data_IF_328864027566
#
_entry.id   IF_328864027566
#
_cell.length_a   1.000
_cell.length_b   1.000
_cell.length_c   1.000
_cell.angle_alpha   90.00
_cell.angle_beta   90.00
_cell.angle_gamma   90.00
#
_symmetry.space_group_name_H-M   'P 1'
#
loop_
_entity.id
_entity.type
_entity.pdbx_description
1 polymer ?
#
# COMPACT_ATOMS: atom_id res chain seq x y z
N UNK A 1 -26.25 67.88 22.17
CA UNK A 1 -27.38 66.74 21.49
C UNK A 1 -27.57 66.83 20.33
N UNK A 2 -27.58 67.58 19.47
CA UNK A 2 -27.69 67.52 17.78
C UNK A 2 -26.30 67.42 17.38
N UNK A 3 -25.39 67.91 18.05
CA UNK A 3 -24.05 67.32 17.39
C UNK A 3 -23.98 66.08 17.38
N UNK A 4 -24.08 65.17 18.95
CA UNK A 4 -23.63 64.13 19.34
C UNK A 4 -24.12 63.16 18.60
N UNK A 5 -25.72 63.50 18.41
CA UNK A 5 -26.05 62.36 17.39
C UNK A 5 -25.77 62.26 15.73
N UNK A 6 -25.10 63.15 15.51
CA UNK A 6 -24.65 63.44 14.20
C UNK A 6 -23.63 62.49 14.30
N UNK A 7 -22.64 62.69 15.30
CA UNK A 7 -21.02 62.19 15.11
C UNK A 7 -21.67 60.89 15.57
N UNK A 8 -22.54 60.67 16.45
CA UNK A 8 -22.81 58.84 16.78
C UNK A 8 -23.50 58.24 14.91
N UNK A 9 -24.09 58.78 14.54
CA UNK A 9 -24.63 58.72 13.28
C UNK A 9 -23.19 58.24 12.14
N UNK A 10 -22.51 59.09 11.67
CA UNK A 10 -21.26 59.10 11.63
C UNK A 10 -20.38 57.87 12.08
N UNK A 11 -20.08 57.80 13.51
CA UNK A 11 -19.47 56.59 13.82
C UNK A 11 -20.18 55.60 13.32
N UNK A 12 -21.19 55.16 13.35
CA UNK A 12 -22.12 53.78 13.15
C UNK A 12 -21.43 53.58 11.30
N UNK A 13 -22.27 54.65 10.66
CA UNK A 13 -22.08 54.31 9.13
C UNK A 13 -20.42 53.93 8.51
N UNK A 14 -19.39 54.26 9.73
CA UNK A 14 -18.41 54.18 8.87
C UNK A 14 -17.66 52.33 9.75
N UNK A 15 -18.50 52.19 10.97
CA UNK A 15 -18.35 50.87 11.50
C UNK A 15 -18.85 49.49 10.44
N UNK A 16 -20.26 50.31 10.20
CA UNK A 16 -21.16 49.17 9.03
C UNK A 16 -20.18 49.57 7.50
N UNK A 17 -19.48 50.03 7.10
CA UNK A 17 -18.87 50.22 6.08
C UNK A 17 -17.95 49.17 5.97
N UNK A 18 -16.49 49.31 7.29
CA UNK A 18 -15.73 48.70 7.71
C UNK A 18 -15.94 46.95 7.77
N UNK A 19 -16.77 47.07 8.43
CA UNK A 19 -17.50 45.52 9.01
C UNK A 19 -17.92 44.90 7.37
N UNK A 20 -18.93 45.65 6.36
CA UNK A 20 -18.67 44.90 5.49
C UNK A 20 -17.97 44.72 4.49
N UNK A 21 -16.52 45.56 4.29
CA UNK A 21 -15.44 45.50 3.73
C UNK A 21 -14.53 44.07 3.99
N UNK A 22 -14.08 44.28 5.67
CA UNK A 22 -14.07 43.18 6.29
C UNK A 22 -14.77 41.65 5.57
N UNK A 23 -15.84 41.58 6.04
CA UNK A 23 -16.81 40.66 5.53
C UNK A 23 -16.20 40.10 3.62
N UNK A 24 -16.25 41.17 3.17
CA UNK A 24 -16.46 40.83 1.74
C UNK A 24 -14.61 40.25 1.70
N UNK A 25 -13.25 40.86 2.03
CA UNK A 25 -11.96 40.29 1.92
C UNK A 25 -12.31 39.15 2.61
N UNK A 26 -12.98 38.43 3.69
CA UNK A 26 -12.64 37.22 4.59
C UNK A 26 -13.39 36.46 3.68
N UNK A 27 -14.40 36.28 2.37
CA UNK A 27 -14.78 36.05 1.59
C UNK A 27 -14.16 35.35 0.24
N UNK A 28 -13.36 36.79 -0.16
CA UNK A 28 -12.58 36.33 -1.30
C UNK A 28 -11.67 35.43 -0.64
N UNK A 29 -10.91 35.87 0.64
CA UNK A 29 -9.98 34.44 1.03
C UNK A 29 -10.32 33.17 1.32
N UNK A 30 -11.22 33.04 1.65
CA UNK A 30 -11.30 32.27 2.14
C UNK A 30 -12.03 31.43 0.57
N UNK A 31 -12.52 31.87 -0.65
CA UNK A 31 -12.39 31.61 -1.82
C UNK A 31 -11.00 31.23 -2.78
N UNK A 32 -10.29 32.02 -2.66
CA UNK A 32 -8.52 31.61 -3.04
C UNK A 32 -8.23 30.58 -2.35
N UNK A 33 -8.35 30.38 -1.02
CA UNK A 33 -7.94 29.07 -0.84
C UNK A 33 -8.36 27.96 -0.92
N UNK A 34 -9.67 27.97 -1.23
CA UNK A 34 -10.77 27.22 -2.34
C UNK A 34 -10.04 26.57 -3.37
N UNK A 35 -10.09 27.99 -4.09
CA UNK A 35 -9.42 27.42 -5.36
C UNK A 35 -7.82 26.95 -5.67
N UNK A 36 -6.73 27.72 -4.73
CA UNK A 36 -5.76 27.01 -4.27
C UNK A 36 -5.85 25.27 -3.97
N UNK A 37 -6.82 24.72 -3.44
CA UNK A 37 -7.02 23.64 -2.99
C UNK A 37 -7.15 22.77 -3.77
N UNK A 38 -8.22 23.33 -5.02
CA UNK A 38 -8.67 22.60 -5.78
C UNK A 38 -7.69 22.32 -6.87
N UNK A 39 -6.79 23.34 -7.09
CA UNK A 39 -5.78 23.53 -8.61
C UNK A 39 -4.94 22.16 -8.11
N UNK A 40 -4.41 22.30 -6.77
CA UNK A 40 -3.27 21.33 -6.07
C UNK A 40 -4.08 19.64 -6.32
N UNK A 41 -5.46 19.50 -5.92
CA UNK A 41 -5.64 18.31 -6.18
C UNK A 41 -6.11 18.18 -7.40
N UNK A 42 -6.12 18.71 -8.41
CA UNK A 42 -6.55 18.63 -9.94
C UNK A 42 -4.59 17.99 -10.58
N UNK A 43 -3.82 19.19 -10.08
CA UNK A 43 -2.56 19.23 -10.25
C UNK A 43 -2.03 17.50 -9.85
N UNK A 44 -2.04 16.99 -8.95
CA UNK A 44 -1.63 15.71 -8.34
C UNK A 44 -2.56 14.52 -9.25
N UNK A 45 -4.04 15.17 -9.32
CA UNK A 45 -4.59 13.90 -10.22
C UNK A 45 -3.87 13.72 -11.93
N UNK A 46 -3.45 14.71 -11.93
CA UNK A 46 -2.74 14.79 -13.55
C UNK A 46 -1.66 14.07 -13.65
N UNK A 47 -0.91 14.22 -12.11
CA UNK A 47 0.50 13.62 -12.43
C UNK A 47 0.14 12.08 -11.91
N UNK A 48 -0.91 11.84 -11.23
CA UNK A 48 -1.66 10.43 -11.34
C UNK A 48 -1.88 9.51 -12.86
N UNK A 49 -2.24 10.68 -13.10
CA UNK A 49 -2.62 10.03 -14.82
C UNK A 49 -1.66 9.92 -15.93
N UNK A 50 -0.90 10.97 -15.53
CA UNK A 50 0.74 10.67 -16.19
C UNK A 50 1.31 9.67 -16.24
N UNK A 51 1.22 9.19 -14.88
CA UNK A 51 2.27 8.17 -14.49
C UNK A 51 1.49 7.40 -14.84
N UNK A 52 0.51 7.02 -14.95
CA UNK A 52 -0.46 6.03 -15.33
C UNK A 52 -0.49 5.22 -17.16
N UNK A 53 -0.13 6.25 -18.02
CA UNK A 53 -0.92 7.20 -18.99
C UNK A 53 1.34 6.58 -20.20
N UNK A 54 1.97 7.09 -18.83
CA UNK A 54 3.40 6.76 -19.12
C UNK A 54 4.12 5.32 -18.58
N UNK A 55 3.24 4.75 -17.64
CA UNK A 55 4.29 3.66 -17.22
C UNK A 55 3.34 2.19 -18.15
N UNK A 56 3.75 1.29 -19.14
CA UNK A 56 3.16 0.79 -20.42
C UNK A 56 2.66 -0.68 -19.45
N UNK A 57 1.67 -0.69 -18.44
CA UNK A 57 0.73 -1.00 -17.78
C UNK A 57 -0.75 -1.26 -18.19
N UNK A 58 -0.68 -2.00 -19.13
CA UNK A 58 -2.13 -2.39 -19.34
C UNK A 58 -2.54 -3.25 -18.64
N UNK A 59 -2.72 -2.94 -17.37
CA UNK A 59 -3.90 -3.93 -16.43
C UNK A 59 -4.42 -3.18 -15.04
N UNK A 60 -5.51 -2.77 -15.68
CA UNK A 60 -6.56 -2.38 -14.24
C UNK A 60 -6.39 -2.93 -13.02
N UNK A 61 -5.88 -4.35 -12.58
CA UNK A 61 -5.75 -5.21 -11.52
C UNK A 61 -4.96 -4.74 -10.17
N UNK A 62 -4.00 -3.86 -10.12
CA UNK A 62 -2.92 -4.41 -9.44
C UNK A 62 -2.97 -3.37 -8.38
N UNK A 63 -4.10 -1.87 -8.90
CA UNK A 63 -3.91 -0.53 -7.62
C UNK A 63 -5.26 -0.81 -6.93
N UNK A 64 -5.75 -1.74 -6.78
CA UNK A 64 -7.08 -2.24 -5.75
C UNK A 64 -6.82 -3.16 -4.82
N UNK A 65 -5.70 -3.98 -5.16
CA UNK A 65 -5.82 -4.92 -3.88
C UNK A 65 -4.30 -4.50 -3.00
N UNK A 66 -3.67 -3.15 -3.10
CA UNK A 66 -2.83 -2.53 -2.54
C UNK A 66 -3.31 -1.51 -1.06
N UNK A 67 -4.20 -1.20 -1.12
CA UNK A 67 -5.06 -0.53 -0.14
C UNK A 67 -5.06 -0.94 1.10
N UNK A 68 -5.57 -1.98 1.22
CA UNK A 68 -6.40 -2.60 2.38
C UNK A 68 -5.69 -4.48 3.33
N UNK A 69 -4.80 -4.59 2.66
CA UNK A 69 -3.87 -5.37 3.63
C UNK A 69 -3.52 -5.17 5.34
N UNK A 70 -4.91 -5.38 5.69
CA UNK A 70 -4.62 -5.10 6.92
C UNK A 70 -3.27 -5.86 7.51
N UNK A 71 -2.05 -5.09 7.46
CA UNK A 71 -0.88 -5.63 8.07
C UNK A 71 -1.26 -6.97 9.36
N UNK A 72 -1.94 -6.70 10.27
CA UNK A 72 -2.47 -7.40 11.24
C UNK A 72 -2.93 -8.73 10.87
N UNK A 73 -3.92 -8.60 9.75
CA UNK A 73 -5.14 -9.42 9.99
C UNK A 73 -3.86 -10.88 9.04
N UNK A 74 -3.19 -9.79 7.90
CA UNK A 74 -1.98 -10.64 7.22
C UNK A 74 -0.95 -11.50 8.27
N UNK A 75 -0.29 -10.79 9.31
CA UNK A 75 0.20 -11.49 10.43
C UNK A 75 -0.13 -12.33 11.28
N UNK A 76 -1.25 -12.10 11.18
CA UNK A 76 -2.22 -13.25 12.55
C UNK A 76 -2.38 -14.53 11.18
N UNK A 77 -3.01 -14.37 9.96
CA UNK A 77 -3.09 -15.43 8.68
C UNK A 77 -1.38 -16.14 8.77
N UNK A 78 -0.67 -15.77 8.58
CA UNK A 78 0.73 -16.17 8.20
C UNK A 78 1.63 -17.18 9.63
N UNK A 79 0.86 -16.33 10.84
CA UNK A 79 1.31 -16.93 12.24
C UNK A 79 0.58 -18.22 12.13
N UNK A 80 -0.82 -17.94 11.93
CA UNK A 80 -1.90 -19.59 11.84
C UNK A 80 -0.98 -20.63 10.93
N UNK A 81 -0.10 -19.94 10.04
CA UNK A 81 0.31 -21.23 8.63
C UNK A 81 1.49 -21.88 9.41
N UNK A 82 0.08 -23.42 10.08
CA UNK A 82 1.17 -24.55 10.40
C UNK A 82 1.48 -25.65 9.56
N UNK A 83 2.05 -25.55 8.76
CA UNK A 83 2.31 -26.68 7.42
C UNK A 83 3.56 -27.21 7.96
N UNK A 84 3.27 -29.09 8.38
CA UNK A 84 4.78 -29.54 8.50
C UNK A 84 5.56 -29.67 7.28
N UNK A 85 6.79 -28.87 7.90
CA UNK A 85 7.54 -29.60 6.91
C UNK A 85 8.48 -30.90 6.55
N UNK A 86 8.32 -31.45 5.31
CA UNK A 86 8.32 -33.29 5.42
C UNK A 86 9.58 -33.68 5.10
N UNK A 87 9.80 -34.34 5.82
CA UNK A 87 11.22 -35.03 5.89
C UNK A 87 11.70 -36.06 4.79
N UNK A 88 10.47 -36.18 4.02
CA UNK A 88 10.57 -37.55 2.62
C UNK A 88 10.56 -36.53 1.55
N UNK A 89 11.40 -36.42 0.44
CA UNK A 89 11.56 -36.16 -0.49
C UNK A 89 10.47 -36.09 -1.51
N UNK A 90 9.97 -37.35 -1.54
CA UNK A 90 8.17 -37.69 -1.99
C UNK A 90 7.35 -36.71 -2.16
N UNK A 91 7.59 -36.10 -0.43
CA UNK A 91 6.00 -35.52 0.19
C UNK A 91 6.73 -33.99 -0.27
N UNK A 92 7.41 -33.37 -0.68
CA UNK A 92 7.44 -31.90 -0.52
C UNK A 92 6.44 -31.63 -1.95
N UNK A 93 6.21 -32.50 -3.04
CA UNK A 93 5.14 -32.20 -3.94
C UNK A 93 4.02 -32.03 -3.05
N UNK A 94 3.48 -32.60 -2.48
CA UNK A 94 2.62 -32.19 -1.63
C UNK A 94 1.83 -31.04 -0.36
N UNK A 95 2.93 -30.70 -0.05
CA UNK A 95 3.69 -29.54 0.49
C UNK A 95 3.44 -28.02 -0.20
N UNK A 96 4.05 -28.79 -0.98
CA UNK A 96 4.13 -26.91 -1.68
C UNK A 96 2.46 -26.97 -2.34
N UNK A 97 1.93 -28.04 -2.76
CA UNK A 97 0.33 -28.03 -2.87
C UNK A 97 -0.33 -27.65 -2.12
N UNK A 98 -0.20 -28.15 -0.35
CA UNK A 98 -0.99 -27.57 0.79
C UNK A 98 -0.44 -26.09 0.88
N UNK A 99 0.71 -25.69 0.91
CA UNK A 99 1.38 -24.49 0.86
C UNK A 99 0.61 -23.44 0.01
N UNK A 100 0.23 -23.41 -1.06
CA UNK A 100 -0.37 -23.27 -2.17
C UNK A 100 -1.77 -23.05 -2.07
N UNK A 101 -2.27 -23.64 -1.94
CA UNK A 101 -3.51 -23.61 -1.06
C UNK A 101 -4.01 -22.85 0.44
N UNK A 102 -3.59 -22.66 0.83
CA UNK A 102 -3.15 -22.23 2.02
C UNK A 102 -2.89 -20.82 1.56
N UNK A 103 -2.17 -20.45 1.48
CA UNK A 103 -1.34 -18.73 0.57
C UNK A 103 -3.15 -18.29 -0.38
N UNK A 104 -4.00 -19.19 -1.17
CA UNK A 104 -4.95 -18.75 -1.69
C UNK A 104 -6.11 -18.49 -0.76
N UNK A 105 -6.18 -19.68 0.34
CA UNK A 105 -7.50 -19.32 1.01
C UNK A 105 -6.90 -17.71 2.20
N UNK A 106 -6.36 -17.47 2.35
CA UNK A 106 -5.49 -16.12 3.28
C UNK A 106 -5.10 -15.19 2.59
N UNK A 107 -5.00 -15.28 1.00
CA UNK A 107 -5.03 -14.22 0.28
C UNK A 107 -3.28 -13.38 0.54
N UNK A 108 -2.44 -14.30 0.33
CA UNK A 108 -1.04 -13.79 0.92
C UNK A 108 -0.78 -13.28 -0.62
N UNK A 109 -0.05 -11.84 -0.26
CA UNK A 109 0.31 -11.44 -1.44
C UNK A 109 1.67 -11.98 -1.78
N UNK A 110 1.66 -11.72 -3.19
CA UNK A 110 3.01 -12.79 -3.97
C UNK A 110 4.08 -11.96 -3.62
N UNK A 111 4.47 -11.09 -3.03
CA UNK A 111 6.19 -10.31 -2.07
C UNK A 111 6.53 -10.83 -1.04
N UNK A 112 5.56 -11.95 -0.41
CA UNK A 112 5.79 -12.14 1.25
C UNK A 112 5.80 -13.55 0.93
N UNK A 113 5.12 -14.29 -0.18
CA UNK A 113 5.33 -15.81 -0.16
C UNK A 113 6.43 -16.31 -0.43
N UNK A 114 7.85 -16.04 -0.91
CA UNK A 114 9.29 -16.50 -0.78
C UNK A 114 9.60 -16.50 0.87
N UNK A 115 9.35 -15.08 1.67
CA UNK A 115 9.88 -15.23 2.75
C UNK A 115 9.18 -15.79 3.68
N UNK A 116 7.43 -16.37 3.60
CA UNK A 116 6.84 -17.37 4.54
C UNK A 116 7.34 -18.51 4.28
N UNK A 117 8.04 -19.09 2.84
CA UNK A 117 8.38 -20.25 2.47
C UNK A 117 9.50 -20.51 3.25
N UNK A 118 10.63 -19.57 3.29
CA UNK A 118 11.90 -19.77 4.42
C UNK A 118 11.20 -19.78 5.44
N UNK A 119 10.64 -19.01 5.85
CA UNK A 119 10.35 -19.54 7.45
C UNK A 119 9.77 -20.73 7.92
N UNK A 120 9.14 -21.09 7.25
CA UNK A 120 8.22 -22.35 7.20
C UNK A 120 9.66 -23.68 7.34
N UNK A 121 10.47 -23.50 6.56
CA UNK A 121 11.33 -24.24 5.99
C UNK A 121 12.85 -24.33 6.92
N UNK A 122 12.58 -23.07 7.60
CA UNK A 122 13.02 -22.64 8.68
C UNK A 122 15.07 -23.01 8.50
N UNK A 123 15.66 -24.06 9.03
CA UNK A 123 17.28 -24.31 9.24
C UNK A 123 17.53 -25.05 8.44
N UNK A 124 16.61 -25.89 7.18
CA UNK A 124 16.78 -26.55 6.31
C UNK A 124 16.91 -25.75 5.56
N UNK A 125 16.45 -24.20 5.38
CA UNK A 125 16.93 -23.65 4.00
C UNK A 125 18.50 -22.74 3.99
N UNK A 126 18.76 -23.23 5.10
CA UNK A 126 20.75 -22.50 5.35
C UNK A 126 21.73 -23.12 4.41
N UNK A 127 21.65 -24.06 4.03
CA UNK A 127 22.22 -25.10 2.83
C UNK A 127 21.58 -24.30 1.54
N UNK A 128 20.79 -24.22 1.33
CA UNK A 128 20.05 -23.08 0.28
C UNK A 128 20.52 -21.44 0.11
N UNK A 129 20.46 -21.27 0.91
CA UNK A 129 20.36 -19.58 1.09
C UNK A 129 22.25 -19.40 0.51
N UNK A 130 22.86 -20.60 0.89
CA UNK A 130 24.70 -20.04 0.44
C UNK A 130 24.76 -19.89 -0.98
N UNK A 131 23.86 -20.72 -1.62
CA UNK A 131 23.86 -20.78 -3.57
C UNK A 131 22.83 -20.13 -3.96
N UNK A 132 22.35 -19.36 -2.91
CA UNK A 132 20.65 -18.91 -4.14
C UNK A 132 20.98 -17.12 -3.77
N UNK A 133 20.76 -16.54 -4.95
CA UNK A 133 20.75 -14.32 -5.27
C UNK A 133 19.53 -13.98 -4.43
N UNK A 134 19.68 -13.07 -4.22
CA UNK A 134 18.92 -12.14 -3.62
C UNK A 134 17.74 -11.95 -4.41
N UNK A 135 17.52 -11.92 -5.71
CA UNK A 135 16.65 -11.83 -6.77
C UNK A 135 16.02 -13.02 -6.44
N UNK A 136 16.82 -14.06 -6.33
CA UNK A 136 15.75 -15.36 -6.24
C UNK A 136 14.98 -16.00 -5.47
N UNK A 137 15.35 -15.02 -4.20
CA UNK A 137 14.98 -15.55 -2.84
C UNK A 137 13.94 -14.40 -3.07
N UNK A 138 13.36 -13.45 -3.82
CA UNK A 138 12.40 -12.46 -3.54
C UNK A 138 11.40 -13.04 -5.02
N UNK A 139 11.48 -14.52 -5.71
CA UNK A 139 10.23 -14.16 -6.33
C UNK A 139 10.03 -16.36 -5.98
N UNK A 140 8.86 -16.62 -5.79
CA UNK A 140 7.89 -17.46 -5.21
C UNK A 140 8.69 -18.97 -5.91
N UNK A 141 8.38 -18.67 -7.47
CA UNK A 141 8.65 -19.63 -8.17
C UNK A 141 9.65 -20.24 -8.49
N UNK A 142 10.97 -19.22 -8.31
CA UNK A 142 12.31 -19.95 -8.46
C UNK A 142 12.90 -20.49 -7.50
N UNK A 143 12.25 -19.74 -5.65
CA UNK A 143 12.40 -20.72 -4.62
C UNK A 143 11.84 -22.11 -4.82
N UNK A 144 10.91 -21.96 -5.10
CA UNK A 144 9.81 -23.39 -5.33
C UNK A 144 10.80 -24.44 -5.80
N UNK A 145 11.61 -24.31 -7.26
CA UNK A 145 12.17 -25.17 -8.05
C UNK A 145 13.49 -25.17 -7.64
N UNK A 146 14.16 -24.56 -6.66
CA UNK A 146 15.40 -24.52 -6.05
C UNK A 146 15.21 -25.05 -4.68
N UNK A 147 14.22 -25.48 -4.00
CA UNK A 147 14.01 -25.76 -2.65
C UNK A 147 13.67 -27.40 -3.48
N UNK A 148 12.83 -27.72 -4.38
CA UNK A 148 12.12 -28.79 -5.28
C UNK A 148 13.84 -29.94 -5.95
N UNK A 149 14.66 -28.69 -6.54
CA UNK A 149 15.89 -29.16 -6.65
C UNK A 149 16.88 -29.81 -5.99
N UNK A 150 17.04 -29.33 -4.70
CA UNK A 150 18.08 -29.42 -3.39
C UNK A 150 16.96 -30.79 -2.51
N UNK A 151 16.06 -30.92 -2.61
CA UNK A 151 15.54 -31.58 -2.14
C UNK A 151 15.01 -32.78 -3.10
N UNK A 152 15.29 -32.89 -4.35
CA UNK A 152 15.29 -34.07 -4.98
C UNK A 152 16.37 -34.84 -5.01
N UNK A 153 16.02 -36.13 -5.17
CA UNK A 153 17.42 -37.25 -5.15
C UNK A 153 18.37 -36.83 -6.58
N UNK A 154 19.55 -36.40 -6.16
CA UNK A 154 20.11 -36.58 -7.80
C UNK A 154 20.71 -38.06 -7.56
N UNK A 155 20.36 -38.57 -9.01
CA UNK A 155 20.55 -39.93 -9.16
C UNK A 155 21.51 -40.37 -9.06
N UNK A 156 22.02 -41.68 -8.11
CA UNK A 156 23.27 -42.54 -8.01
C UNK A 156 23.36 -42.80 -8.85
#
# INVERSE_FOLDING_TARGET
MIKELVQSAIDYAMAEIKNKRLNSETKLEFERIKLAQLQKQLELANIQKNLIENSDIQNPSVFETAANINVETLLKSVKTLTIPVPSRVESYNLFFQSLEKAFKIKEVPEQFKGEILLNILGERVNNLLVHVSEEELNNYSKLKDLVLKEFSPTPQ
#
